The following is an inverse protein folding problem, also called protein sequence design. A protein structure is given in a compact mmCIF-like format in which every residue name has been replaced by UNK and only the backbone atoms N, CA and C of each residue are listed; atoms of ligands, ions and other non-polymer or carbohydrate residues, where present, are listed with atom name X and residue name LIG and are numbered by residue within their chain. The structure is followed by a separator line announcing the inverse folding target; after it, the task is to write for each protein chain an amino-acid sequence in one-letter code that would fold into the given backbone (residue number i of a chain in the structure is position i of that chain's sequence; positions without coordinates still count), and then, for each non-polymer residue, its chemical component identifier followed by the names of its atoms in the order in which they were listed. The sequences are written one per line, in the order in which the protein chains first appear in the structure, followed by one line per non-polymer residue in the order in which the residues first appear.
data_IF_268395628103
#
_entry.id   IF_268395628103
#
_cell.length_a   1.000
_cell.length_b   1.000
_cell.length_c   1.000
_cell.angle_alpha   90.00
_cell.angle_beta   90.00
_cell.angle_gamma   90.00
#
_symmetry.space_group_name_H-M   'P 1'
#
loop_
_entity.id
_entity.type
_entity.pdbx_description
1 polymer ?
#
# COMPACT_ATOMS: atom_id res chain seq x y z
N UNK A 1 52.67 -12.79 29.22
CA UNK A 1 51.35 -12.09 29.63
C UNK A 1 50.73 -11.83 27.61
N UNK A 2 49.53 -12.15 28.26
CA UNK A 2 48.63 -12.71 27.15
C UNK A 2 48.18 -11.59 25.88
N UNK A 3 48.36 -10.75 24.92
CA UNK A 3 47.77 -10.76 24.32
C UNK A 3 46.16 -10.70 23.71
N UNK A 4 44.90 -10.58 23.91
CA UNK A 4 44.10 -10.51 23.72
C UNK A 4 43.17 -9.59 22.99
N UNK A 5 42.87 -9.57 22.05
CA UNK A 5 41.97 -8.28 21.13
C UNK A 5 40.74 -8.49 22.11
N UNK A 6 40.18 -6.90 22.42
CA UNK A 6 39.34 -6.91 22.59
C UNK A 6 37.94 -6.89 21.48
N UNK A 7 37.70 -7.89 21.46
CA UNK A 7 36.38 -8.24 20.47
C UNK A 7 34.90 -7.44 21.35
N UNK A 8 34.89 -6.28 20.98
CA UNK A 8 33.70 -5.79 21.18
C UNK A 8 32.31 -6.19 20.21
N UNK A 9 31.09 -6.81 21.22
CA UNK A 9 30.22 -7.57 20.33
C UNK A 9 29.44 -6.50 19.74
N UNK A 10 29.50 -6.16 18.45
CA UNK A 10 28.64 -5.07 17.84
C UNK A 10 27.48 -5.79 18.24
N UNK A 11 26.38 -4.69 18.82
CA UNK A 11 25.30 -4.70 19.07
C UNK A 11 24.91 -4.52 17.67
N UNK A 12 23.96 -5.41 16.94
CA UNK A 12 22.91 -5.25 15.67
C UNK A 12 22.18 -3.96 16.22
N UNK A 13 22.81 -2.58 15.41
CA UNK A 13 22.52 -1.44 15.25
C UNK A 13 20.60 -1.90 14.50
N UNK A 14 19.49 -1.29 15.48
CA UNK A 14 18.35 -1.83 15.02
C UNK A 14 18.39 -1.29 13.96
N UNK A 15 18.90 -1.75 12.94
CA UNK A 15 18.20 -1.01 11.45
C UNK A 15 16.48 -0.77 11.41
N UNK A 16 16.26 0.20 10.90
CA UNK A 16 15.01 0.37 10.86
C UNK A 16 14.05 -0.45 10.18
N UNK A 17 13.04 -0.88 10.22
CA UNK A 17 12.44 -1.99 9.41
C UNK A 17 12.59 -1.48 8.24
N UNK A 18 13.18 -2.48 7.43
CA UNK A 18 13.54 -2.60 6.14
C UNK A 18 12.44 -2.59 4.95
N UNK A 19 12.71 -1.11 4.48
CA UNK A 19 11.33 -1.46 3.90
C UNK A 19 11.17 -2.15 2.48
N UNK A 20 9.78 -3.16 2.79
CA UNK A 20 9.61 -4.31 2.18
C UNK A 20 9.36 -4.07 1.08
N UNK A 21 9.56 -4.44 -0.26
CA UNK A 21 8.91 -3.89 -1.36
C UNK A 21 7.81 -4.79 -2.00
N UNK A 22 7.97 -5.75 -1.31
CA UNK A 22 6.96 -7.04 -1.29
C UNK A 22 5.58 -6.66 -1.40
N UNK A 23 5.48 -5.28 -0.34
CA UNK A 23 4.49 -5.06 -0.14
C UNK A 23 3.77 -3.77 -0.92
N UNK A 24 4.77 -3.20 -1.88
CA UNK A 24 4.40 -1.96 -2.87
C UNK A 24 4.22 -2.75 -4.20
N UNK A 25 3.79 -3.96 -4.47
CA UNK A 25 4.00 -4.68 -5.76
C UNK A 25 2.70 -4.19 -6.33
N UNK A 26 2.75 -3.65 -7.56
CA UNK A 26 1.53 -2.52 -7.85
C UNK A 26 0.88 -3.91 -8.39
N UNK A 27 -0.78 -3.95 -8.71
CA UNK A 27 -1.36 -4.39 -9.16
C UNK A 27 -1.66 -4.64 -10.16
N UNK A 28 -1.70 -5.68 -11.04
CA UNK A 28 -1.04 -6.35 -12.39
C UNK A 28 -2.15 -5.61 -13.42
N UNK A 29 -2.88 -5.17 -13.05
CA UNK A 29 -4.35 -5.14 -13.38
C UNK A 29 -3.92 -3.37 -13.94
N UNK A 30 -3.43 -2.61 -13.41
CA UNK A 30 -4.08 -0.78 -13.62
C UNK A 30 -2.56 -0.03 -13.34
N UNK A 31 -1.20 -1.26 -12.98
CA UNK A 31 -0.19 -0.57 -12.98
C UNK A 31 0.21 0.01 -11.48
N UNK A 32 -0.60 0.63 -10.51
CA UNK A 32 -0.99 1.32 -9.97
C UNK A 32 -2.00 1.22 -8.84
N UNK A 33 -1.56 0.97 -7.60
CA UNK A 33 -2.88 0.95 -6.52
C UNK A 33 -3.96 2.38 -6.79
N UNK A 34 -3.38 3.38 -7.19
CA UNK A 34 -3.94 4.96 -7.21
C UNK A 34 -4.63 4.69 -8.60
N UNK A 35 -4.67 4.06 -9.60
CA UNK A 35 -5.37 3.82 -10.90
C UNK A 35 -6.78 3.01 -10.29
N UNK A 36 -6.50 2.08 -9.74
CA UNK A 36 -7.70 1.22 -8.49
C UNK A 36 -8.33 2.00 -8.09
N UNK A 37 -7.99 3.02 -6.95
CA UNK A 37 -8.79 3.72 -6.28
C UNK A 37 -8.88 4.69 -7.02
N UNK A 38 -8.95 5.00 -8.03
CA UNK A 38 -10.02 6.05 -9.07
C UNK A 38 -10.79 5.24 -10.05
N UNK A 39 -10.52 4.20 -10.50
CA UNK A 39 -11.43 3.34 -10.58
C UNK A 39 -12.89 3.05 -10.09
N UNK A 40 -12.20 2.37 -8.79
CA UNK A 40 -13.22 1.96 -7.97
C UNK A 40 -14.52 3.18 -7.81
N UNK A 41 -13.73 4.04 -7.02
CA UNK A 41 -14.05 5.24 -6.61
C UNK A 41 -15.19 6.12 -7.85
N UNK A 42 -15.07 5.87 -9.29
CA UNK A 42 -15.55 6.03 -10.40
C UNK A 42 -16.70 5.32 -10.77
N UNK A 43 -16.47 4.29 -10.07
CA UNK A 43 -18.06 3.00 -10.61
C UNK A 43 -18.43 3.68 -9.49
N UNK A 44 -18.28 3.84 -8.12
CA UNK A 44 -19.29 4.30 -7.12
C UNK A 44 -20.06 5.28 -7.16
N UNK A 45 -19.35 6.42 -7.84
CA UNK A 45 -19.94 8.02 -8.61
C UNK A 45 -21.02 7.47 -9.24
N UNK A 46 -20.67 6.39 -10.31
CA UNK A 46 -21.65 6.32 -11.47
C UNK A 46 -22.98 5.37 -10.86
N UNK A 47 -22.67 4.14 -10.01
CA UNK A 47 -23.77 3.89 -9.52
C UNK A 47 -24.55 4.75 -8.92
N UNK A 48 -24.21 5.99 -7.57
CA UNK A 48 -24.96 6.91 -6.98
C UNK A 48 -25.57 7.89 -8.36
N UNK A 49 -25.45 7.93 -8.74
CA UNK A 49 -26.29 8.81 -9.87
C UNK A 49 -27.06 7.88 -10.91
N UNK A 50 -26.78 6.93 -11.12
CA UNK A 50 -27.71 5.85 -11.41
C UNK A 50 -28.64 5.92 -10.68
N UNK A 51 -28.18 5.47 -9.48
CA UNK A 51 -29.78 5.08 -8.43
C UNK A 51 -30.69 6.23 -8.13
N UNK A 52 -29.68 7.41 -8.35
CA UNK A 52 -30.51 8.28 -8.16
C UNK A 52 -31.47 8.82 -8.85
N UNK A 53 -31.10 8.93 -10.35
CA UNK A 53 -31.67 8.77 -11.64
C UNK A 53 -32.76 8.05 -11.58
N UNK A 54 -32.84 6.80 -11.18
CA UNK A 54 -34.17 5.42 -10.95
C UNK A 54 -34.82 6.02 -9.83
N UNK A 55 -34.70 6.39 -8.69
CA UNK A 55 -35.16 7.46 -7.84
C UNK A 55 -35.98 8.35 -8.32
N UNK A 56 -35.69 9.31 -9.20
CA UNK A 56 -35.99 10.43 -9.74
C UNK A 56 -37.45 9.64 -10.61
N UNK A 57 -36.92 8.86 -11.47
CA UNK A 57 -37.79 8.13 -12.41
C UNK A 57 -39.13 7.88 -11.77
N UNK A 58 -39.13 6.75 -10.83
CA UNK A 58 -40.20 5.82 -10.04
C UNK A 58 -40.70 6.45 -8.73
N UNK A 59 -39.89 7.49 -8.20
CA UNK A 59 -40.74 8.05 -6.97
C UNK A 59 -41.50 9.08 -6.94
#
# INVERSE_FOLDING_TARGET
MSTAPQLNPHEPSAEAPAHRPELDDAPPLLGSWRNIYILVMATFVVFVAVFWMLTEVYA
#
